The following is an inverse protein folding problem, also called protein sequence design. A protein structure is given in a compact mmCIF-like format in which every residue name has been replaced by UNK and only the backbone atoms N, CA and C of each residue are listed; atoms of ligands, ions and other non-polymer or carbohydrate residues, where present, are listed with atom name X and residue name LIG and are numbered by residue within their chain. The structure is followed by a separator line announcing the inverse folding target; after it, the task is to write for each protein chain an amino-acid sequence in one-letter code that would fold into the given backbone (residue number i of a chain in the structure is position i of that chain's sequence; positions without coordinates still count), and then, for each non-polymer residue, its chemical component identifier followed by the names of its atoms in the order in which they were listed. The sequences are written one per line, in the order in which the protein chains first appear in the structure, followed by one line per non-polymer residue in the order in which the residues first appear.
data_IF_063145831690
#
_entry.id   IF_063145831690
#
_cell.length_a   1.000
_cell.length_b   1.000
_cell.length_c   1.000
_cell.angle_alpha   90.00
_cell.angle_beta   90.00
_cell.angle_gamma   90.00
#
_symmetry.space_group_name_H-M   'P 1'
#
loop_
_entity.id
_entity.type
_entity.pdbx_description
1 polymer ?
#
# COMPACT_ATOMS: atom_id res chain seq x y z
N UNK A 1 29.21 12.75 44.06
CA UNK A 1 28.54 12.68 43.19
C UNK A 1 28.48 13.33 41.94
N UNK A 2 29.75 13.06 41.26
CA UNK A 2 29.67 13.40 39.88
C UNK A 2 28.15 12.64 39.10
N UNK A 3 27.46 13.55 38.80
CA UNK A 3 26.23 13.70 38.02
C UNK A 3 26.94 13.95 36.42
N UNK A 4 27.50 12.66 36.17
CA UNK A 4 28.06 12.59 35.32
C UNK A 4 26.92 12.57 33.63
N UNK A 5 27.34 13.28 32.93
CA UNK A 5 26.68 13.47 31.33
C UNK A 5 26.46 12.09 30.82
N UNK A 6 25.53 11.35 31.30
CA UNK A 6 25.04 9.67 30.57
C UNK A 6 25.65 10.27 28.92
N UNK A 7 26.29 9.33 28.05
CA UNK A 7 26.07 9.77 26.60
C UNK A 7 25.75 7.99 26.26
N UNK A 8 25.47 7.97 24.73
CA UNK A 8 25.27 6.67 24.26
C UNK A 8 26.04 5.55 24.40
N UNK A 9 27.44 5.93 24.47
CA UNK A 9 28.22 4.53 24.94
C UNK A 9 27.94 4.00 26.71
N UNK A 10 27.62 4.69 27.29
CA UNK A 10 27.10 4.26 28.63
C UNK A 10 25.72 3.39 28.68
N UNK A 11 24.92 3.75 28.25
CA UNK A 11 24.34 2.83 27.68
C UNK A 11 24.23 1.67 27.22
N UNK A 12 25.28 2.08 25.68
CA UNK A 12 25.61 0.38 25.20
C UNK A 12 26.20 -0.68 26.05
N UNK A 13 27.04 -0.12 27.40
CA UNK A 13 27.66 -0.68 28.14
C UNK A 13 26.66 -1.74 29.24
N UNK A 14 26.07 -0.16 29.97
CA UNK A 14 24.78 -1.08 31.39
C UNK A 14 24.20 -1.91 30.36
N UNK A 15 23.43 -1.86 29.27
CA UNK A 15 22.49 -2.57 28.65
C UNK A 15 23.00 -4.13 28.02
N UNK A 16 24.71 -3.90 27.12
CA UNK A 16 25.25 -5.26 27.19
C UNK A 16 25.78 -6.00 28.31
N UNK A 17 25.97 -5.54 30.01
CA UNK A 17 26.44 -6.24 31.05
C UNK A 17 24.84 -6.28 31.54
N UNK A 18 23.71 -6.14 31.25
CA UNK A 18 22.52 -6.67 31.53
C UNK A 18 22.08 -7.77 31.36
N UNK A 19 22.18 -7.22 29.53
CA UNK A 19 21.59 -8.29 28.76
C UNK A 19 22.08 -9.31 29.04
N UNK A 20 21.38 -10.88 28.51
CA UNK A 20 21.58 -12.43 28.69
C UNK A 20 21.77 -12.78 27.01
N UNK A 21 21.80 -11.79 26.34
CA UNK A 21 21.66 -11.90 24.66
C UNK A 21 22.16 -11.52 24.37
N UNK A 22 23.04 -11.45 23.00
CA UNK A 22 23.69 -10.78 21.79
C UNK A 22 22.89 -10.23 21.82
N UNK A 23 23.32 -8.20 21.78
CA UNK A 23 22.79 -7.33 21.46
C UNK A 23 23.01 -6.25 20.45
N UNK A 24 24.17 -6.75 19.80
CA UNK A 24 25.16 -5.76 18.99
C UNK A 24 24.27 -5.74 17.87
N UNK A 25 23.28 -6.37 17.22
CA UNK A 25 22.33 -6.13 16.50
C UNK A 25 21.62 -5.03 16.62
N UNK A 26 21.50 -4.39 17.65
CA UNK A 26 20.35 -3.84 18.23
C UNK A 26 20.83 -2.12 18.07
N UNK A 27 22.46 -2.12 18.25
CA UNK A 27 23.20 -1.04 18.54
C UNK A 27 23.81 -0.63 16.44
N UNK A 28 23.76 -1.44 16.16
CA UNK A 28 24.52 -1.56 14.81
C UNK A 28 23.66 -1.12 13.93
N UNK A 29 22.41 -1.85 13.74
CA UNK A 29 21.44 -1.65 12.71
C UNK A 29 20.17 -0.39 13.18
N UNK A 30 19.99 -0.26 14.44
CA UNK A 30 18.83 0.36 15.01
C UNK A 30 18.90 1.70 15.43
N UNK A 31 20.56 1.69 16.10
CA UNK A 31 20.71 3.46 16.87
C UNK A 31 22.54 3.81 15.70
N UNK A 32 22.91 2.92 15.27
CA UNK A 32 23.88 3.59 14.59
C UNK A 32 23.90 4.09 13.12
N UNK A 33 22.56 3.19 12.15
CA UNK A 33 22.31 3.03 10.97
C UNK A 33 21.26 3.59 10.64
N UNK A 34 21.10 3.56 9.13
CA UNK A 34 19.89 4.05 8.83
C UNK A 34 19.56 3.08 7.95
N UNK A 35 19.99 1.51 8.47
CA UNK A 35 19.24 0.03 7.82
C UNK A 35 17.81 0.22 7.76
N UNK A 36 17.27 -0.46 7.10
CA UNK A 36 15.82 -1.01 7.37
C UNK A 36 15.75 -2.41 6.80
N UNK A 37 14.99 -2.78 8.52
CA UNK A 37 14.48 -4.22 8.43
C UNK A 37 12.99 -4.09 7.57
N UNK A 38 12.99 -5.56 7.05
CA UNK A 38 12.03 -5.89 6.18
C UNK A 38 11.91 -7.14 5.97
N UNK A 39 10.86 -8.29 6.35
CA UNK A 39 10.95 -9.62 6.45
C UNK A 39 9.40 -9.47 5.50
N UNK A 40 9.39 -10.82 4.98
CA UNK A 40 7.99 -11.37 5.04
C UNK A 40 7.69 -12.92 4.67
N UNK A 41 6.19 -13.27 4.81
CA UNK A 41 6.39 -15.04 4.82
C UNK A 41 6.29 -15.08 3.28
N UNK A 42 7.52 -16.02 2.64
CA UNK A 42 7.03 -16.98 1.65
C UNK A 42 6.33 -17.77 1.25
N UNK A 43 6.92 -18.90 1.90
CA UNK A 43 6.11 -19.98 1.79
C UNK A 43 5.43 -20.64 3.44
N UNK A 44 4.40 -21.02 3.65
CA UNK A 44 3.50 -21.58 4.65
C UNK A 44 2.31 -22.50 4.39
N UNK A 45 3.63 -23.65 4.83
CA UNK A 45 2.54 -24.94 5.05
C UNK A 45 2.29 -25.26 6.24
N UNK A 46 0.92 -26.13 6.63
CA UNK A 46 0.74 -26.34 7.91
C UNK A 46 -0.33 -28.00 7.69
N UNK A 47 0.31 -28.71 8.82
CA UNK A 47 -0.25 -29.81 9.42
C UNK A 47 -1.54 -29.11 10.71
N UNK A 48 -2.23 -29.78 11.36
CA UNK A 48 -3.10 -29.76 12.29
C UNK A 48 -2.73 -29.44 13.70
N UNK A 49 -1.42 -29.90 14.09
CA UNK A 49 -0.35 -29.85 15.14
C UNK A 49 1.00 -29.03 14.83
N UNK A 50 1.17 -28.58 13.61
CA UNK A 50 2.34 -27.84 13.41
C UNK A 50 2.33 -26.80 11.92
N UNK A 51 3.24 -25.84 11.66
CA UNK A 51 3.45 -24.99 10.88
C UNK A 51 4.50 -24.88 10.52
N UNK A 52 5.03 -25.23 9.19
CA UNK A 52 6.02 -24.54 8.74
C UNK A 52 6.25 -23.75 7.66
N UNK A 53 7.09 -22.13 7.54
CA UNK A 53 7.44 -21.42 6.81
C UNK A 53 8.50 -20.78 7.06
N UNK A 54 8.73 -20.04 5.58
CA UNK A 54 9.52 -19.05 5.34
C UNK A 54 9.50 -17.82 5.51
N UNK A 55 10.49 -17.53 6.11
CA UNK A 55 10.53 -15.68 6.23
C UNK A 55 11.73 -15.64 5.57
N UNK A 56 11.82 -14.40 4.50
CA UNK A 56 12.12 -13.92 3.71
C UNK A 56 12.60 -12.49 3.85
N UNK A 57 14.06 -12.19 4.28
CA UNK A 57 14.95 -10.81 4.06
C UNK A 57 14.44 -10.18 2.95
N UNK A 58 14.07 -8.95 3.45
CA UNK A 58 13.68 -8.27 1.69
C UNK A 58 14.99 -7.03 1.84
N UNK A 59 15.75 -6.66 2.32
CA UNK A 59 16.93 -5.73 2.71
C UNK A 59 18.43 -6.30 2.92
N UNK A 60 18.47 -7.66 3.43
CA UNK A 60 19.58 -8.14 3.52
C UNK A 60 20.37 -7.40 4.87
N UNK A 61 19.25 -7.03 5.59
CA UNK A 61 20.22 -6.79 7.18
C UNK A 61 19.13 -7.65 7.90
N UNK A 62 19.92 -8.12 8.64
CA UNK A 62 19.75 -9.32 9.54
C UNK A 62 19.59 -8.96 11.34
N UNK A 63 17.97 -8.74 11.85
CA UNK A 63 17.99 -9.10 13.01
C UNK A 63 16.66 -9.88 13.37
N UNK A 64 17.04 -10.32 14.92
CA UNK A 64 15.81 -11.09 15.31
C UNK A 64 14.26 -10.56 14.98
N UNK A 65 13.56 -11.19 14.88
CA UNK A 65 11.78 -10.77 15.13
C UNK A 65 11.20 -11.43 15.31
N UNK A 66 9.85 -11.50 15.87
CA UNK A 66 8.91 -12.08 16.83
C UNK A 66 8.07 -12.96 16.05
N UNK A 67 7.53 -14.31 15.94
CA UNK A 67 6.41 -14.73 15.30
C UNK A 67 5.64 -14.87 15.97
N UNK A 68 4.25 -14.25 16.30
CA UNK A 68 3.09 -14.77 16.71
C UNK A 68 2.05 -15.47 16.00
N UNK A 69 1.54 -16.23 16.38
CA UNK A 69 0.62 -17.22 16.23
C UNK A 69 -1.04 -16.48 16.85
N UNK A 70 -2.08 -16.31 15.96
CA UNK A 70 -3.00 -15.78 15.91
C UNK A 70 -4.46 -16.37 16.31
N UNK A 71 -5.37 -16.71 17.10
CA UNK A 71 -6.92 -17.51 16.77
C UNK A 71 -7.26 -16.10 17.37
N UNK A 72 -8.59 -16.23 16.05
CA UNK A 72 -9.43 -14.76 16.44
C UNK A 72 -8.49 -13.48 16.32
N UNK A 73 -8.58 -13.35 17.73
CA UNK A 73 -7.83 -11.40 18.19
C UNK A 73 -7.20 -12.26 19.18
N UNK A 74 -6.40 -13.38 19.24
CA UNK A 74 -5.91 -13.38 20.69
C UNK A 74 -4.67 -14.22 20.19
N UNK A 75 -3.37 -13.63 20.90
CA UNK A 75 -2.25 -14.17 20.74
C UNK A 75 -2.18 -15.82 21.46
N UNK A 76 -1.90 -16.67 20.78
CA UNK A 76 -1.91 -18.19 21.36
C UNK A 76 -0.15 -18.58 21.14
N UNK A 77 0.50 -18.28 21.06
CA UNK A 77 2.11 -18.34 20.83
C UNK A 77 2.68 -16.47 20.13
N UNK A 78 4.35 -16.82 20.80
CA UNK A 78 5.25 -15.67 19.67
C UNK A 78 6.47 -16.21 20.53
N UNK A 79 7.16 -16.28 19.55
CA UNK A 79 8.32 -17.24 19.35
C UNK A 79 9.57 -16.51 18.29
N UNK A 80 10.70 -15.97 19.39
CA UNK A 80 11.49 -15.52 18.38
C UNK A 80 12.42 -16.16 17.28
N UNK A 81 12.75 -15.36 16.18
CA UNK A 81 13.19 -15.81 15.29
C UNK A 81 15.00 -15.42 15.15
N UNK A 82 15.90 -15.97 14.78
CA UNK A 82 16.97 -15.61 14.24
C UNK A 82 17.35 -15.74 12.70
N UNK A 83 16.79 -14.85 11.61
CA UNK A 83 17.25 -15.10 10.36
C UNK A 83 18.44 -14.94 9.87
N UNK A 84 19.41 -15.98 9.45
CA UNK A 84 20.83 -15.70 9.22
C UNK A 84 21.15 -15.94 7.39
N UNK A 85 19.84 -15.91 6.62
CA UNK A 85 20.10 -16.45 5.33
C UNK A 85 18.79 -15.22 4.89
N UNK A 86 19.25 -15.10 3.62
CA UNK A 86 17.78 -14.29 2.80
C UNK A 86 16.55 -15.03 2.77
N UNK A 87 16.46 -16.43 2.61
CA UNK A 87 15.24 -17.15 3.01
C UNK A 87 15.45 -18.42 4.51
N UNK A 88 14.91 -18.09 5.55
CA UNK A 88 15.22 -19.13 6.44
C UNK A 88 13.59 -19.72 7.01
N UNK A 89 13.92 -20.93 7.06
CA UNK A 89 12.59 -21.94 7.04
C UNK A 89 12.68 -22.55 8.56
N UNK A 90 11.33 -22.20 9.12
CA UNK A 90 10.97 -22.87 10.66
C UNK A 90 10.08 -23.49 11.00
N UNK A 91 9.82 -24.97 11.82
CA UNK A 91 8.59 -25.22 12.25
C UNK A 91 8.40 -25.19 13.42
N UNK A 92 7.10 -24.78 13.66
CA UNK A 92 6.66 -24.06 15.25
C UNK A 92 5.49 -25.37 15.58
N UNK A 93 4.79 -25.46 16.94
CA UNK A 93 3.78 -26.38 16.80
C UNK A 93 2.18 -24.92 16.74
N UNK A 94 1.21 -25.19 16.28
CA UNK A 94 0.85 -24.56 15.64
C UNK A 94 -0.51 -24.18 16.72
N UNK A 95 -0.56 -24.80 17.92
CA UNK A 95 -1.40 -24.17 19.04
C UNK A 95 -2.77 -23.72 18.73
N UNK A 96 -3.40 -24.18 17.58
CA UNK A 96 -4.78 -24.19 16.99
C UNK A 96 -4.75 -22.32 16.04
N UNK A 97 -3.54 -21.54 15.54
CA UNK A 97 -3.70 -20.31 15.53
C UNK A 97 -4.46 -20.74 14.00
N UNK A 98 -5.28 -19.23 13.76
CA UNK A 98 -5.73 -19.44 12.43
C UNK A 98 -4.89 -18.24 11.62
N UNK A 99 -3.83 -17.79 12.21
CA UNK A 99 -2.82 -16.93 11.00
C UNK A 99 -1.40 -16.85 11.96
N UNK A 100 -0.80 -16.91 11.28
CA UNK A 100 0.56 -15.81 11.62
C UNK A 100 1.25 -14.48 11.21
N UNK A 101 2.00 -13.95 11.98
CA UNK A 101 1.74 -12.36 12.18
C UNK A 101 3.38 -11.97 12.18
N UNK A 102 4.74 -11.72 11.35
CA UNK A 102 5.14 -11.74 11.69
C UNK A 102 5.58 -9.93 12.50
N UNK A 103 6.12 -9.75 14.13
CA UNK A 103 6.21 -8.12 14.52
C UNK A 103 5.15 -7.88 15.11
N UNK A 104 3.66 -8.47 15.28
CA UNK A 104 2.40 -8.05 15.53
C UNK A 104 2.47 -6.56 16.65
N UNK A 105 3.57 -6.59 17.65
CA UNK A 105 3.50 -5.91 18.72
C UNK A 105 4.65 -4.75 18.57
N UNK A 106 4.88 -5.02 17.13
CA UNK A 106 5.69 -3.89 16.58
C UNK A 106 6.81 -3.03 17.83
N UNK A 107 7.65 -4.53 17.93
CA UNK A 107 8.88 -4.80 19.24
C UNK A 107 10.25 -4.12 18.46
N UNK A 108 10.03 -4.36 16.90
CA UNK A 108 11.20 -4.19 16.07
C UNK A 108 10.88 -3.60 15.23
N UNK A 109 11.46 -2.23 14.57
CA UNK A 109 10.56 -1.32 13.51
C UNK A 109 11.45 -1.96 12.66
N UNK A 110 10.00 -2.27 11.80
CA UNK A 110 9.66 -2.84 10.44
C UNK A 110 9.19 -1.94 9.51
N UNK A 111 9.85 -1.94 8.42
CA UNK A 111 9.54 -0.97 7.43
C UNK A 111 7.93 -1.54 6.59
N UNK A 112 7.71 -2.47 6.28
CA UNK A 112 6.69 -3.11 5.82
C UNK A 112 5.47 -4.03 6.28
N UNK A 113 4.64 -3.43 7.21
CA UNK A 113 4.28 -4.68 8.45
C UNK A 113 2.94 -5.16 7.28
N UNK A 114 2.21 -4.34 6.13
CA UNK A 114 1.15 -4.81 5.19
C UNK A 114 1.56 -6.39 5.26
N UNK A 115 2.88 -6.70 4.72
CA UNK A 115 3.11 -8.15 4.51
C UNK A 115 3.54 -9.37 5.13
N UNK A 116 3.31 -8.77 6.76
CA UNK A 116 3.60 -9.36 7.86
C UNK A 116 2.28 -10.75 8.11
N UNK A 117 1.24 -10.55 7.55
CA UNK A 117 0.22 -11.42 7.98
C UNK A 117 0.35 -12.53 6.42
N UNK A 118 0.05 -13.71 7.15
CA UNK A 118 -0.74 -15.07 6.85
C UNK A 118 -1.63 -15.87 6.97
N UNK A 119 -2.51 -15.96 6.60
CA UNK A 119 -3.68 -17.08 7.36
C UNK A 119 -3.63 -18.58 6.62
N UNK A 120 -3.78 -18.98 7.83
CA UNK A 120 -3.81 -20.23 8.01
C UNK A 120 -4.89 -20.79 7.21
N UNK A 121 -5.89 -20.39 7.04
CA UNK A 121 -7.08 -20.62 6.45
C UNK A 121 -6.93 -20.74 5.12
N UNK A 122 -7.79 -21.38 3.87
CA UNK A 122 -7.99 -20.88 2.51
C UNK A 122 -8.72 -20.10 2.84
N UNK A 123 -8.80 -18.32 2.53
CA UNK A 123 -8.86 -17.56 2.64
C UNK A 123 -8.19 -16.34 1.27
N UNK A 124 -8.83 -15.40 0.72
CA UNK A 124 -8.33 -14.74 -0.16
C UNK A 124 -7.25 -13.93 0.29
N UNK A 125 -7.70 -12.99 1.21
CA UNK A 125 -7.09 -12.20 2.59
C UNK A 125 -5.70 -12.33 3.66
N UNK A 126 -5.21 -12.45 3.39
CA UNK A 126 -4.53 -12.44 5.18
C UNK A 126 -4.47 -11.68 5.94
N UNK A 127 -5.05 -10.73 5.50
CA UNK A 127 -5.58 -9.25 6.61
C UNK A 127 -7.33 -9.49 6.62
N UNK A 128 -7.65 -8.82 7.73
CA UNK A 128 -9.36 -9.27 8.16
C UNK A 128 -9.44 -7.70 6.92
N UNK A 129 -10.49 -7.66 6.66
CA UNK A 129 -11.25 -6.51 6.29
C UNK A 129 -11.82 -5.37 7.24
N UNK A 130 -11.41 -4.33 7.34
CA UNK A 130 -11.87 -3.07 8.09
C UNK A 130 -12.55 -1.95 7.41
N UNK A 131 -13.77 -1.62 7.43
CA UNK A 131 -14.30 -0.55 7.01
C UNK A 131 -14.11 0.91 7.61
N UNK A 132 -13.89 2.22 7.47
CA UNK A 132 -13.76 2.92 8.01
C UNK A 132 -14.28 4.22 7.29
N UNK A 133 -15.41 4.78 8.02
CA UNK A 133 -16.25 6.14 8.08
C UNK A 133 -14.94 6.92 8.08
N UNK A 134 -14.76 7.62 6.65
CA UNK A 134 -14.37 9.27 6.45
C UNK A 134 -12.71 9.12 7.77
N UNK A 135 -11.83 8.11 7.42
CA UNK A 135 -10.73 7.69 8.47
C UNK A 135 -9.52 7.37 7.52
N UNK A 136 -8.51 8.56 6.98
CA UNK A 136 -7.42 7.87 6.18
C UNK A 136 -6.06 7.87 6.82
N UNK A 137 -6.23 7.33 8.34
CA UNK A 137 -5.09 6.92 9.16
C UNK A 137 -4.80 5.09 8.34
N UNK A 138 -3.46 4.83 8.17
CA UNK A 138 -3.39 3.61 7.76
C UNK A 138 -3.42 2.96 9.59
N UNK A 139 -3.84 1.39 9.20
CA UNK A 139 -4.01 0.41 10.24
C UNK A 139 -3.20 -0.80 9.57
N UNK A 140 -1.88 -0.88 9.57
CA UNK A 140 -1.15 -2.25 8.87
C UNK A 140 -1.78 -3.30 8.90
N UNK A 141 -2.40 -3.41 10.11
CA UNK A 141 -2.81 -5.25 10.60
C UNK A 141 -4.31 -5.10 9.62
N UNK A 142 -4.77 -4.21 8.83
CA UNK A 142 -6.29 -4.57 8.14
C UNK A 142 -6.01 -4.04 6.46
N UNK A 143 -6.81 -5.04 5.73
CA UNK A 143 -7.26 -4.37 4.71
C UNK A 143 -8.26 -3.34 4.80
N UNK A 144 -8.26 -2.17 4.84
CA UNK A 144 -8.59 -1.37 5.15
C UNK A 144 -9.84 -0.74 3.52
N UNK A 145 -11.12 -0.41 3.89
CA UNK A 145 -11.77 0.27 3.22
C UNK A 145 -12.57 1.45 3.90
N UNK A 146 -11.97 2.65 2.67
CA UNK A 146 -12.42 3.89 3.31
C UNK A 146 -13.61 4.23 2.63
N UNK A 147 -14.75 4.34 3.53
CA UNK A 147 -16.02 4.73 2.66
C UNK A 147 -16.43 6.25 3.13
N UNK A 148 -17.26 6.47 2.26
CA UNK A 148 -18.21 7.96 2.15
C UNK A 148 -19.06 8.32 1.26
N UNK A 149 -20.14 8.65 1.87
CA UNK A 149 -21.28 8.66 0.71
C UNK A 149 -21.53 10.27 0.05
N UNK A 150 -21.80 9.94 -1.06
CA UNK A 150 -21.17 11.20 -2.63
C UNK A 150 -22.82 11.55 -2.76
N UNK A 151 -22.66 13.17 -2.95
CA UNK A 151 -24.05 12.98 -3.77
C UNK A 151 -23.64 13.84 -5.05
N UNK A 152 -23.54 13.67 -6.24
CA UNK A 152 -23.45 14.58 -7.84
C UNK A 152 -24.66 15.27 -8.10
N UNK A 153 -24.29 16.07 -8.95
CA UNK A 153 -25.54 16.44 -9.95
C UNK A 153 -25.08 16.55 -11.31
N UNK A 154 -25.71 16.22 -12.30
CA UNK A 154 -25.57 16.42 -13.81
C UNK A 154 -27.00 16.72 -14.40
N UNK A 155 -27.14 17.23 -15.38
CA UNK A 155 -28.38 17.95 -15.83
C UNK A 155 -29.08 16.73 -16.23
N UNK A 156 -28.77 15.60 -16.87
CA UNK A 156 -29.11 14.74 -17.78
C UNK A 156 -29.68 13.46 -16.17
N UNK A 157 -28.65 13.12 -15.29
CA UNK A 157 -28.42 11.90 -14.42
C UNK A 157 -29.50 12.77 -13.29
N UNK A 158 -29.62 13.96 -13.04
CA UNK A 158 -30.43 14.63 -12.32
C UNK A 158 -29.26 14.34 -10.79
N UNK A 159 -29.83 14.44 -9.65
CA UNK A 159 -29.27 13.70 -8.52
C UNK A 159 -28.92 13.00 -8.42
N UNK A 160 -27.57 12.93 -8.01
CA UNK A 160 -26.73 11.02 -8.42
C UNK A 160 -26.28 10.65 -6.61
N UNK A 161 -26.86 10.44 -5.94
CA UNK A 161 -26.55 9.66 -4.59
C UNK A 161 -25.92 8.63 -5.12
N UNK A 162 -24.36 8.45 -4.31
CA UNK A 162 -23.33 7.07 -3.96
C UNK A 162 -22.58 7.18 -3.07
N UNK A 163 -21.96 6.44 -3.31
CA UNK A 163 -20.75 5.73 -2.48
C UNK A 163 -19.63 5.76 -2.69
N UNK A 164 -18.74 6.35 -2.12
CA UNK A 164 -17.28 5.85 -2.49
C UNK A 164 -16.60 5.29 -1.84
N UNK A 165 -15.72 3.94 -2.29
CA UNK A 165 -14.69 2.93 -1.76
C UNK A 165 -13.31 3.62 -1.96
N UNK A 166 -12.70 3.54 -1.15
CA UNK A 166 -11.19 3.23 -1.24
C UNK A 166 -10.58 3.38 -0.24
N UNK A 167 -9.46 2.89 -0.85
CA UNK A 167 -8.28 2.22 0.20
C UNK A 167 -7.14 3.53 0.12
N UNK A 168 -6.73 4.30 -0.05
CA UNK A 168 -5.81 5.28 -0.21
C UNK A 168 -5.95 5.54 1.23
N UNK A 169 -4.91 6.05 1.66
CA UNK A 169 -4.06 7.02 2.95
C UNK A 169 -3.05 7.68 2.97
N UNK A 170 -3.06 8.35 3.76
CA UNK A 170 -1.83 9.62 4.06
C UNK A 170 -0.65 8.46 3.44
N UNK A 171 0.04 7.45 3.78
CA UNK A 171 0.95 6.76 3.35
C UNK A 171 0.91 6.09 1.94
N UNK A 172 1.66 6.35 0.87
CA UNK A 172 1.81 5.63 -0.08
C UNK A 172 1.43 3.78 -0.05
N UNK A 173 0.78 3.27 -0.83
CA UNK A 173 0.51 1.90 -1.14
C UNK A 173 0.72 1.58 -2.57
N UNK A 174 1.19 0.21 -2.55
CA UNK A 174 1.40 -0.61 -4.05
C UNK A 174 0.50 -0.52 -4.57
N UNK A 175 -0.91 -1.00 -4.38
CA UNK A 175 -1.99 -0.60 -5.33
C UNK A 175 -2.87 -0.17 -4.09
N UNK A 176 -3.80 0.86 -4.70
CA UNK A 176 -4.86 1.74 -4.53
C UNK A 176 -5.92 1.58 -5.73
N UNK A 177 -7.18 1.73 -4.78
CA UNK A 177 -8.33 1.84 -5.54
C UNK A 177 -9.52 2.85 -5.02
N UNK A 178 -10.17 3.46 -6.16
CA UNK A 178 -10.81 4.45 -5.40
C UNK A 178 -12.18 4.26 -6.46
N UNK A 179 -13.43 3.61 -5.63
CA UNK A 179 -14.67 3.70 -6.77
C UNK A 179 -16.27 4.28 -6.18
N UNK A 180 -16.40 4.93 -6.96
CA UNK A 180 -18.07 5.70 -6.40
C UNK A 180 -18.64 5.48 -7.21
N UNK A 181 -19.76 4.31 -7.01
CA UNK A 181 -20.92 3.75 -7.59
C UNK A 181 -21.74 4.55 -7.44
N UNK A 182 -22.94 5.35 -8.11
CA UNK A 182 -23.74 6.34 -8.02
C UNK A 182 -24.90 6.08 -8.66
N UNK A 183 -25.95 6.72 -8.24
CA UNK A 183 -27.37 6.07 -9.14
C UNK A 183 -28.22 7.32 -9.50
N UNK A 184 -28.02 7.51 -10.44
CA UNK A 184 -29.16 8.72 -11.37
C UNK A 184 -30.84 8.63 -11.08
N UNK A 185 -30.86 9.28 -10.37
CA UNK A 185 -32.36 9.23 -10.14
C UNK A 185 -33.50 9.72 -11.38
N UNK A 186 -32.78 10.60 -11.97
CA UNK A 186 -33.24 11.31 -13.38
C UNK A 186 -33.69 10.00 -14.63
N UNK A 187 -32.33 9.71 -14.81
CA UNK A 187 -32.29 8.42 -15.83
C UNK A 187 -32.90 7.01 -14.99
N UNK A 188 -32.54 6.81 -13.66
CA UNK A 188 -33.26 5.86 -13.54
C UNK A 188 -32.12 4.39 -13.45
N UNK A 189 -30.79 4.74 -13.66
CA UNK A 189 -29.64 3.82 -13.81
C UNK A 189 -28.24 4.48 -13.49
N UNK A 190 -27.06 3.53 -13.36
CA UNK A 190 -26.25 3.54 -12.41
C UNK A 190 -25.41 4.25 -13.24
N UNK A 191 -24.62 5.03 -12.52
CA UNK A 191 -23.43 6.48 -13.01
C UNK A 191 -22.51 5.98 -11.77
N UNK A 192 -21.27 6.51 -12.07
CA UNK A 192 -20.31 6.82 -11.21
C UNK A 192 -18.49 6.78 -12.00
N UNK A 193 -17.53 6.59 -10.92
CA UNK A 193 -16.36 6.70 -11.12
C UNK A 193 -15.42 5.06 -10.62
N UNK A 194 -14.28 5.64 -11.53
CA UNK A 194 -13.30 4.13 -10.87
C UNK A 194 -11.98 4.59 -11.15
N UNK A 195 -11.14 4.46 -10.35
CA UNK A 195 -9.78 4.14 -10.29
C UNK A 195 -8.70 3.69 -9.55
N UNK A 196 -8.46 2.60 -10.52
CA UNK A 196 -7.27 1.89 -9.83
C UNK A 196 -5.84 2.30 -10.07
N UNK A 197 -4.83 1.84 -9.37
CA UNK A 197 -3.41 2.10 -9.46
C UNK A 197 -2.59 0.92 -8.99
N UNK A 198 -1.08 0.61 -9.45
CA UNK A 198 -0.75 0.26 -9.43
C UNK A 198 0.78 0.88 -8.86
N UNK A 199 1.54 1.12 -7.81
CA UNK A 199 2.94 1.73 -7.96
C UNK A 199 3.85 0.28 -7.52
N UNK A 200 5.08 0.30 -8.66
CA UNK A 200 6.02 -0.58 -8.47
C UNK A 200 7.60 0.48 -7.87
N UNK A 201 7.87 -0.10 -6.78
CA UNK A 201 9.33 0.97 -6.14
C UNK A 201 10.50 0.19 -6.29
N UNK A 202 11.10 1.03 -6.95
CA UNK A 202 12.91 0.12 -6.97
C UNK A 202 13.85 1.06 -6.34
N UNK A 203 14.39 0.40 -5.13
CA UNK A 203 16.00 0.76 -4.03
C UNK A 203 16.52 0.72 -5.13
N UNK A 204 17.28 1.72 -4.87
CA UNK A 204 19.16 2.06 -5.08
C UNK A 204 19.24 2.24 -6.65
N UNK A 205 17.74 2.88 -7.21
CA UNK A 205 17.70 3.08 -8.56
C UNK A 205 17.03 4.46 -9.02
N UNK A 206 18.01 5.02 -9.98
CA UNK A 206 17.47 6.47 -10.24
C UNK A 206 15.76 6.16 -10.89
N UNK A 207 15.80 5.32 -11.55
CA UNK A 207 14.30 4.86 -11.64
C UNK A 207 13.67 4.41 -10.73
N UNK A 208 13.06 5.34 -9.75
CA UNK A 208 12.72 4.89 -8.37
C UNK A 208 11.11 4.21 -8.03
N UNK A 209 10.16 4.42 -9.47
CA UNK A 209 9.16 4.22 -9.15
C UNK A 209 8.51 4.22 -10.77
N UNK A 210 7.46 2.94 -10.89
CA UNK A 210 6.38 2.83 -11.96
C UNK A 210 5.01 2.67 -11.43
N UNK A 211 4.35 3.20 -12.16
CA UNK A 211 2.97 3.56 -11.91
C UNK A 211 2.10 3.63 -13.05
N UNK A 212 1.75 2.37 -12.68
CA UNK A 212 0.09 1.74 -13.60
C UNK A 212 -0.97 2.42 -13.22
N UNK A 213 -1.91 3.26 -13.88
CA UNK A 213 -3.07 3.19 -13.54
C UNK A 213 -4.16 3.28 -14.16
N UNK A 214 -5.81 2.94 -14.17
CA UNK A 214 -6.86 2.90 -15.40
C UNK A 214 -8.04 3.83 -14.54
N UNK A 215 -8.54 4.90 -14.93
CA UNK A 215 -8.99 5.46 -14.48
C UNK A 215 -10.66 5.18 -15.49
N UNK A 216 -12.24 5.33 -15.16
CA UNK A 216 -13.12 5.42 -15.72
C UNK A 216 -14.14 6.37 -14.80
N UNK A 217 -14.62 7.48 -16.06
CA UNK A 217 -15.81 7.93 -15.48
C UNK A 217 -17.40 7.63 -16.58
N UNK A 218 -18.29 7.72 -15.80
CA UNK A 218 -19.53 7.11 -16.67
C UNK A 218 -20.71 7.79 -16.21
N UNK A 219 -21.50 8.78 -17.49
CA UNK A 219 -22.82 9.41 -16.80
C UNK A 219 -23.31 9.53 -18.13
N UNK A 220 -24.80 9.77 -18.14
CA UNK A 220 -25.45 10.32 -19.26
C UNK A 220 -25.00 12.01 -19.64
N UNK A 221 -25.07 12.37 -20.68
CA UNK A 221 -24.70 13.30 -21.54
C UNK A 221 -25.94 13.80 -22.58
N UNK A 222 -26.49 13.07 -22.34
CA UNK A 222 -28.21 13.09 -23.26
C UNK A 222 -29.17 12.50 -22.73
N UNK A 223 -30.84 12.92 -22.27
CA UNK A 223 -31.18 11.97 -22.02
C UNK A 223 -31.58 10.49 -22.17
N UNK A 224 -31.19 10.07 -23.68
CA UNK A 224 -30.92 8.47 -24.20
C UNK A 224 -29.93 8.02 -24.18
N UNK A 225 -28.73 9.09 -24.09
CA UNK A 225 -27.06 8.45 -24.24
C UNK A 225 -26.45 8.94 -23.18
N UNK A 226 -25.09 7.59 -22.88
CA UNK A 226 -24.18 7.86 -22.18
C UNK A 226 -23.11 8.07 -22.69
N UNK A 227 -22.21 8.87 -21.83
CA UNK A 227 -20.40 8.96 -21.86
C UNK A 227 -20.07 7.97 -20.85
N UNK A 228 -19.02 7.09 -21.91
CA UNK A 228 -17.83 6.43 -21.35
C UNK A 228 -16.53 7.14 -21.33
N UNK A 229 -15.32 7.40 -20.46
CA UNK A 229 -14.36 7.77 -20.87
C UNK A 229 -13.22 6.66 -20.22
N UNK A 230 -12.28 6.50 -20.61
CA UNK A 230 -11.29 5.76 -20.02
C UNK A 230 -9.95 6.41 -20.13
N UNK A 231 -9.29 6.16 -18.99
CA UNK A 231 -7.45 6.40 -18.93
C UNK A 231 -6.89 5.80 -18.59
N UNK A 232 -6.44 4.81 -19.12
CA UNK A 232 -4.77 3.88 -19.36
C UNK A 232 -3.98 4.88 -18.93
N UNK A 233 -2.54 4.71 -18.36
CA UNK A 233 -1.73 5.50 -17.98
C UNK A 233 -0.84 4.98 -17.36
N UNK A 234 0.90 5.13 -18.05
CA UNK A 234 1.86 4.39 -17.39
C UNK A 234 2.46 5.81 -16.86
N UNK A 235 3.17 5.94 -15.83
CA UNK A 235 3.46 7.07 -15.13
C UNK A 235 5.23 6.34 -14.98
N UNK A 236 6.34 7.19 -15.44
CA UNK A 236 7.75 6.97 -14.33
C UNK A 236 8.59 7.91 -14.16
N UNK A 237 8.70 7.52 -12.61
CA UNK A 237 9.17 8.49 -11.97
C UNK A 237 10.87 7.99 -11.87
N UNK A 238 11.96 9.32 -11.57
CA UNK A 238 13.08 9.26 -11.96
C UNK A 238 13.96 10.45 -10.89
N UNK A 239 14.63 10.00 -10.01
CA UNK A 239 15.54 11.09 -9.37
C UNK A 239 16.91 10.89 -8.93
N UNK A 240 17.41 12.12 -8.56
CA UNK A 240 18.77 12.44 -8.63
C UNK A 240 19.52 10.90 -7.58
N UNK A 241 20.30 10.56 -7.90
CA UNK A 241 21.09 9.96 -6.93
C UNK A 241 21.72 10.45 -5.21
N UNK A 242 21.66 11.40 -5.01
CA UNK A 242 21.90 12.34 -3.77
C UNK A 242 20.26 12.74 -3.49
N UNK A 243 20.48 12.12 -2.69
CA UNK A 243 18.58 12.75 -1.85
C UNK A 243 18.75 14.48 -1.35
N UNK A 244 19.78 14.94 -1.54
CA UNK A 244 19.55 16.47 -1.52
C UNK A 244 19.31 17.09 -2.64
N UNK A 245 19.31 16.18 -3.71
CA UNK A 245 19.18 17.26 -5.15
C UNK A 245 17.63 17.22 -5.31
N UNK A 246 16.96 18.01 -5.07
CA UNK A 246 15.63 18.37 -5.60
C UNK A 246 15.07 18.11 -6.74
N UNK A 247 16.13 17.33 -7.94
CA UNK A 247 15.47 17.25 -8.95
C UNK A 247 14.75 15.96 -9.31
N UNK A 248 13.82 16.59 -10.06
CA UNK A 248 12.81 15.23 -10.05
C UNK A 248 12.07 15.45 -11.96
N UNK A 249 12.37 13.90 -12.32
CA UNK A 249 11.91 14.05 -13.78
C UNK A 249 11.22 12.61 -13.87
N UNK A 250 10.07 13.02 -14.15
CA UNK A 250 8.96 12.05 -14.57
C UNK A 250 8.26 12.20 -16.48
N UNK A 251 8.58 11.02 -17.23
CA UNK A 251 7.97 10.67 -18.23
C UNK A 251 6.76 10.07 -17.59
N UNK A 252 5.37 10.65 -18.92
CA UNK A 252 4.19 10.13 -18.80
C UNK A 252 3.27 9.84 -19.88
N UNK A 253 2.97 8.62 -20.21
CA UNK A 253 2.09 7.78 -21.35
C UNK A 253 1.00 7.62 -20.68
N UNK A 254 -0.49 8.41 -21.38
CA UNK A 254 -1.75 8.13 -21.14
C UNK A 254 -2.48 8.18 -22.72
N UNK A 255 -3.31 7.19 -22.48
CA UNK A 255 -4.21 6.88 -23.78
C UNK A 255 -5.87 7.51 -22.64
N UNK A 256 -6.41 8.60 -23.87
CA UNK A 256 -7.66 8.77 -23.62
C UNK A 256 -8.56 8.09 -24.73
N UNK A 257 -9.59 7.41 -24.10
CA UNK A 257 -10.58 6.62 -24.78
C UNK A 257 -11.67 7.47 -24.66
N UNK A 258 -13.06 8.07 -25.20
CA UNK A 258 -13.72 8.37 -25.15
C UNK A 258 -14.77 7.76 -26.39
N UNK A 259 -16.12 7.11 -25.76
CA UNK A 259 -17.21 6.37 -25.73
C UNK A 259 -18.24 7.40 -25.77
N UNK A 260 -19.26 7.62 -26.83
CA UNK A 260 -20.50 8.20 -26.46
C UNK A 260 -21.45 7.31 -27.50
N UNK A 261 -22.65 7.26 -26.39
CA UNK A 261 -23.63 6.65 -27.36
C UNK A 261 -24.32 8.11 -28.10
N UNK A 262 -25.12 7.63 -29.53
CA UNK A 262 -25.49 8.09 -30.50
C UNK A 262 -26.85 9.09 -29.30
N UNK A 263 -27.49 10.25 -29.74
CA UNK A 263 -28.37 10.60 -29.20
C UNK A 263 -29.48 11.45 -29.79
N UNK A 264 -30.83 10.82 -30.16
CA UNK A 264 -31.86 11.41 -30.90
C UNK A 264 -31.96 13.13 -30.62
N UNK A 265 -31.46 13.19 -29.51
CA UNK A 265 -31.71 14.72 -28.69
C UNK A 265 -30.31 15.78 -29.28
N UNK A 266 -29.72 15.11 -29.99
CA UNK A 266 -28.16 16.13 -30.26
C UNK A 266 -27.97 16.02 -31.56
N UNK A 267 -28.37 16.45 -32.09
CA UNK A 267 -28.47 16.96 -33.91
C UNK A 267 -27.31 17.24 -34.44
N UNK A 268 -26.01 17.61 -33.48
CA UNK A 268 -24.68 17.59 -33.95
C UNK A 268 -23.82 16.75 -33.48
N UNK A 269 -23.53 15.66 -34.62
CA UNK A 269 -22.33 14.42 -34.54
C UNK A 269 -21.21 14.82 -34.80
N UNK A 270 -20.53 16.47 -34.41
CA UNK A 270 -19.38 16.83 -34.90
C UNK A 270 -18.53 16.53 -33.89
N UNK A 271 -18.91 15.63 -32.54
CA UNK A 271 -17.65 15.03 -31.55
C UNK A 271 -17.82 13.84 -31.93
N UNK A 272 -17.17 12.67 -33.12
CA UNK A 272 -17.16 11.68 -32.33
C UNK A 272 -16.44 10.72 -31.49
N UNK A 273 -16.90 9.44 -31.68
CA UNK A 273 -15.64 9.20 -30.05
C UNK A 273 -13.68 8.77 -31.01
N UNK A 274 -13.48 9.57 -29.73
CA UNK A 274 -12.25 9.23 -30.24
C UNK A 274 -10.85 8.46 -29.21
N UNK A 275 -10.07 8.36 -29.59
CA UNK A 275 -8.90 7.64 -28.64
C UNK A 275 -7.30 8.94 -28.90
N UNK A 276 -7.13 9.25 -28.03
CA UNK A 276 -5.82 9.83 -28.50
C UNK A 276 -5.03 9.59 -27.33
N UNK A 277 -3.45 9.57 -27.71
CA UNK A 277 -2.66 9.01 -26.91
C UNK A 277 -1.78 10.43 -26.71
N UNK A 278 -1.14 10.42 -25.30
CA UNK A 278 -0.81 11.68 -24.99
C UNK A 278 0.89 10.88 -24.13
N UNK A 279 1.66 11.58 -24.70
CA UNK A 279 3.08 11.66 -23.78
C UNK A 279 3.57 12.85 -23.40
N UNK A 280 4.30 12.85 -21.99
CA UNK A 280 4.19 13.88 -21.14
C UNK A 280 5.59 13.95 -20.29
N UNK A 281 6.84 14.93 -20.83
CA UNK A 281 7.87 14.71 -20.25
C UNK A 281 7.69 16.09 -19.13
N UNK A 282 8.21 15.69 -17.81
CA UNK A 282 8.16 17.09 -16.94
C UNK A 282 9.59 16.52 -16.16
N UNK A 283 10.43 17.89 -15.96
CA UNK A 283 11.57 17.62 -15.27
C UNK A 283 11.74 19.14 -14.52
N UNK A 284 11.56 19.07 -13.02
CA UNK A 284 11.48 20.06 -12.19
C UNK A 284 12.43 19.87 -10.84
N UNK A 285 13.21 21.46 -10.76
CA UNK A 285 13.82 21.66 -9.86
C UNK A 285 13.51 22.65 -9.38
N UNK A 286 13.80 22.22 -7.98
CA UNK A 286 12.84 23.28 -6.59
C UNK A 286 14.01 24.03 -6.11
N UNK A 287 14.34 25.14 -6.22
CA UNK A 287 15.39 26.05 -5.75
C UNK A 287 15.33 27.18 -4.07
N UNK A 288 15.79 26.15 -3.19
CA UNK A 288 15.44 26.98 -2.23
C UNK A 288 15.71 28.62 -2.49
N UNK A 289 14.83 29.66 -2.25
CA UNK A 289 15.32 30.90 -2.26
C UNK A 289 15.92 31.26 -0.66
N UNK A 290 16.89 31.88 -1.06
CA UNK A 290 17.62 32.32 0.14
C UNK A 290 17.07 33.58 0.35
#
# INVERSE_FOLDING_TARGET
NQIGQSNRYDFEKILTQKSQKDIDWFFKTIIDSRDIIDYKFSDVSRTTDSITFSVKNKTGIYAPIPIYGIKKKEVVFKEWIEPKTKDSTYTFSRKNADKIVINYDNEVPEYNQRNNWRSLKHVALNRPIKFNFAKDLEDPDYNQILYLPTVNYNYYDGITPGVRFSNKTILDKPFNFDVNPAYSIKAGTLSGSSAFSWNQYYRNSTLYNVRYSISQNYFHYAPDATYLRLNPMVQFRIREKDFRDNRKQMFLFRQVIVNREASDYITDNSSPNYSIFNARYSNTKTELID
#
